data_IF_952239069646
#
_entry.id   IF_952239069646
#
_cell.length_a   1.000
_cell.length_b   1.000
_cell.length_c   1.000
_cell.angle_alpha   90.00
_cell.angle_beta   90.00
_cell.angle_gamma   90.00
#
_symmetry.space_group_name_H-M   'P 1'
#
loop_
_entity.id
_entity.type
_entity.pdbx_description
1 polymer ?
#
# COMPACT_ATOMS: atom_id res chain seq x y z
N UNK A 1 0.36 -0.39 -32.11
CA UNK A 1 -1.67 -0.28 -32.19
C UNK A 1 -2.27 0.13 -33.19
N UNK A 2 -3.15 -0.38 -34.23
CA UNK A 2 -3.94 0.26 -35.06
C UNK A 2 -4.40 1.27 -34.67
N UNK A 3 -4.76 2.17 -35.00
CA UNK A 3 -5.79 3.17 -34.79
C UNK A 3 -7.26 2.98 -34.48
N UNK A 4 -7.86 2.03 -34.82
CA UNK A 4 -9.23 1.20 -34.75
C UNK A 4 -9.35 0.75 -32.84
N UNK A 5 -8.43 0.30 -32.51
CA UNK A 5 -8.35 -0.19 -30.81
C UNK A 5 -8.34 0.96 -29.86
N UNK A 6 -8.10 2.13 -30.47
CA UNK A 6 -7.81 3.41 -29.16
C UNK A 6 -9.49 4.10 -29.48
N UNK A 7 -10.19 4.13 -31.11
CA UNK A 7 -11.66 4.16 -31.34
C UNK A 7 -12.52 3.92 -30.68
N UNK A 8 -12.12 2.01 -30.23
CA UNK A 8 -13.15 1.10 -29.67
C UNK A 8 -13.13 1.62 -27.98
N UNK A 9 -11.56 1.93 -27.24
CA UNK A 9 -11.46 1.94 -25.77
C UNK A 9 -12.41 3.31 -25.85
N UNK A 10 -12.41 4.28 -25.96
CA UNK A 10 -12.90 5.45 -25.83
C UNK A 10 -14.28 5.70 -25.46
N UNK A 11 -15.15 4.84 -26.00
CA UNK A 11 -16.41 4.81 -25.61
C UNK A 11 -16.79 4.12 -23.99
N UNK A 12 -16.08 3.16 -24.28
CA UNK A 12 -16.05 1.88 -23.09
C UNK A 12 -15.39 2.51 -21.86
N UNK A 13 -14.60 3.33 -22.00
CA UNK A 13 -13.98 4.19 -21.19
C UNK A 13 -14.62 5.10 -20.37
N UNK A 14 -15.54 6.35 -21.35
CA UNK A 14 -16.62 7.44 -21.10
C UNK A 14 -17.76 6.43 -20.15
N UNK A 15 -18.06 5.56 -20.72
CA UNK A 15 -19.10 4.46 -19.49
C UNK A 15 -18.32 4.21 -18.11
N UNK A 16 -17.25 3.33 -18.67
CA UNK A 16 -16.80 3.09 -17.10
C UNK A 16 -16.22 4.41 -16.41
N UNK A 17 -15.69 5.54 -16.46
CA UNK A 17 -15.76 6.71 -15.62
C UNK A 17 -16.89 7.08 -15.08
N UNK A 18 -18.28 7.40 -16.25
CA UNK A 18 -19.57 7.80 -15.63
C UNK A 18 -19.94 6.53 -14.64
N UNK A 19 -20.00 5.04 -14.71
CA UNK A 19 -19.69 3.67 -13.36
C UNK A 19 -19.24 4.47 -12.25
N UNK A 20 -18.09 4.43 -12.44
CA UNK A 20 -17.34 4.55 -10.95
C UNK A 20 -16.76 6.15 -10.96
N UNK A 21 -17.84 7.08 -11.39
CA UNK A 21 -17.84 8.50 -11.10
C UNK A 21 -16.90 9.06 -10.21
N UNK A 22 -16.40 8.23 -8.48
CA UNK A 22 -16.20 8.71 -7.31
C UNK A 22 -14.63 9.03 -7.75
N UNK A 23 -14.14 7.10 -7.54
CA UNK A 23 -12.70 7.24 -7.92
C UNK A 23 -11.99 7.75 -9.31
N UNK A 24 -13.04 8.30 -10.41
CA UNK A 24 -12.87 8.70 -11.51
C UNK A 24 -12.40 10.54 -11.26
N UNK A 25 -13.42 10.65 -10.45
CA UNK A 25 -13.38 12.62 -9.56
C UNK A 25 -11.56 12.16 -9.18
N UNK A 26 -11.31 11.87 -7.78
CA UNK A 26 -10.53 11.69 -7.14
C UNK A 26 -8.92 11.22 -8.29
N UNK A 27 -9.33 10.43 -8.77
CA UNK A 27 -7.91 10.53 -9.90
C UNK A 27 -7.81 11.56 -10.71
N UNK A 28 -9.00 12.55 -11.19
CA UNK A 28 -8.84 13.34 -12.02
C UNK A 28 -8.22 14.95 -11.27
N UNK A 29 -9.04 15.04 -10.05
CA UNK A 29 -8.18 16.06 -8.76
C UNK A 29 -6.90 15.86 -8.87
N UNK A 30 -6.43 14.87 -8.53
CA UNK A 30 -4.87 14.66 -7.94
C UNK A 30 -3.98 14.54 -9.36
N UNK A 31 -4.51 13.73 -10.70
CA UNK A 31 -3.49 13.50 -11.53
C UNK A 31 -3.76 14.70 -12.77
N UNK A 32 -4.93 15.49 -13.33
CA UNK A 32 -5.37 16.64 -13.96
C UNK A 32 -6.01 16.47 -15.00
N UNK A 33 -5.59 14.77 -15.27
CA UNK A 33 -6.22 13.90 -16.76
C UNK A 33 -7.33 12.84 -15.91
N UNK A 34 -7.82 12.71 -17.05
CA UNK A 34 -8.71 11.12 -16.58
C UNK A 34 -8.01 9.98 -17.25
N UNK A 35 -8.31 8.87 -16.11
CA UNK A 35 -8.03 7.51 -16.24
C UNK A 35 -7.76 6.95 -17.65
N UNK A 36 -6.38 6.18 -18.40
CA UNK A 36 -7.36 5.54 -19.49
C UNK A 36 -6.91 4.11 -19.20
N UNK A 37 -8.74 4.06 -18.87
CA UNK A 37 -9.06 2.30 -18.18
C UNK A 37 -8.96 0.76 -18.75
N UNK A 38 -9.22 1.21 -19.93
CA UNK A 38 -8.68 -0.03 -20.87
C UNK A 38 -7.13 -0.46 -21.98
N UNK A 39 -6.73 0.91 -22.08
CA UNK A 39 -5.00 0.58 -22.23
C UNK A 39 -4.35 1.67 -21.03
N UNK A 40 -3.72 1.44 -20.19
CA UNK A 40 -3.28 2.01 -19.33
C UNK A 40 -1.50 2.14 -19.85
N UNK A 41 -1.47 3.26 -19.46
CA UNK A 41 0.13 3.59 -19.46
C UNK A 41 1.21 4.11 -18.56
N UNK A 42 0.40 4.82 -17.92
CA UNK A 42 0.79 5.29 -16.39
C UNK A 42 1.14 4.63 -15.12
N UNK A 43 1.84 4.84 -14.52
CA UNK A 43 1.84 4.14 -13.01
C UNK A 43 0.40 4.14 -12.45
N UNK A 44 -0.26 5.33 -12.31
CA UNK A 44 -1.65 5.73 -11.54
C UNK A 44 -2.43 4.95 -12.71
N UNK A 45 -2.45 4.95 -14.35
CA UNK A 45 -3.86 4.49 -15.02
C UNK A 45 -3.67 2.87 -14.84
N UNK A 46 -2.38 2.08 -14.53
CA UNK A 46 -1.92 0.90 -14.61
C UNK A 46 -2.73 0.66 -12.75
N UNK A 47 -2.45 1.52 -12.00
CA UNK A 47 -3.74 1.20 -10.53
C UNK A 47 -4.92 1.12 -10.54
N UNK A 48 -5.22 2.13 -11.51
CA UNK A 48 -6.59 2.14 -11.53
C UNK A 48 -6.89 1.20 -12.35
N UNK A 49 -6.17 0.61 -13.68
CA UNK A 49 -6.67 -0.60 -14.09
C UNK A 49 -6.69 -1.80 -13.16
N UNK A 50 -5.85 -2.09 -12.01
CA UNK A 50 -5.43 -3.21 -11.05
C UNK A 50 -6.93 -3.52 -10.42
N UNK A 51 -7.33 -2.26 -10.29
CA UNK A 51 -8.12 -1.80 -8.84
C UNK A 51 -9.77 -2.62 -9.48
N UNK A 52 -9.74 -2.14 -10.66
CA UNK A 52 -10.75 -2.45 -11.52
C UNK A 52 -11.09 -4.15 -12.29
N UNK A 53 -10.02 -4.82 -12.19
CA UNK A 53 -9.68 -5.52 -13.47
C UNK A 53 -8.52 -6.49 -12.55
N UNK A 54 -7.82 -6.87 -12.08
CA UNK A 54 -7.22 -7.61 -11.52
C UNK A 54 -7.53 -7.97 -10.29
N UNK A 55 -7.95 -9.13 -10.07
CA UNK A 55 -8.52 -9.95 -9.07
C UNK A 55 -7.62 -11.51 -8.34
N UNK A 56 -6.47 -10.85 -8.11
CA UNK A 56 -5.15 -11.85 -7.61
C UNK A 56 -5.85 -12.12 -6.44
N UNK A 57 -6.10 -12.82 -5.84
CA UNK A 57 -6.36 -13.71 -4.27
C UNK A 57 -5.68 -13.45 -3.50
N UNK A 58 -4.26 -13.60 -3.78
CA UNK A 58 -2.94 -13.11 -2.64
C UNK A 58 -3.05 -11.25 -2.40
N UNK A 59 -3.88 -10.26 -2.95
CA UNK A 59 -4.16 -9.17 -2.34
C UNK A 59 -5.39 -9.26 -1.11
N UNK A 60 -5.91 -10.06 -1.01
CA UNK A 60 -6.63 -10.37 -0.02
C UNK A 60 -5.84 -10.52 1.23
N UNK A 61 -5.17 -11.20 1.42
CA UNK A 61 -4.40 -11.50 2.26
C UNK A 61 -3.01 -10.12 2.76
N UNK A 62 -2.98 -9.53 1.47
CA UNK A 62 -1.79 -8.13 1.24
C UNK A 62 -2.49 -7.35 1.99
N UNK A 63 -4.01 -7.35 2.12
CA UNK A 63 -4.39 -6.26 2.59
C UNK A 63 -4.92 -6.91 4.31
N UNK A 64 -5.19 -7.80 4.32
CA UNK A 64 -5.52 -8.64 5.67
C UNK A 64 -4.26 -8.06 6.70
N UNK A 65 -3.99 -6.91 7.99
CA UNK A 65 -2.78 -7.24 8.43
C UNK A 65 -2.76 -8.62 9.01
N UNK A 66 -3.69 -9.01 9.86
CA UNK A 66 -2.97 -10.37 10.14
C UNK A 66 -2.80 -11.54 9.61
N UNK A 67 -2.73 -11.28 8.53
CA UNK A 67 -2.36 -12.51 7.21
C UNK A 67 -1.49 -11.35 6.96
N UNK A 68 -0.35 -10.61 6.69
CA UNK A 68 0.79 -9.64 6.21
C UNK A 68 1.73 -10.52 7.25
N UNK A 69 1.70 -10.26 9.09
CA UNK A 69 1.99 -10.89 9.69
C UNK A 69 2.45 -12.35 9.73
N UNK A 70 1.37 -13.21 9.54
CA UNK A 70 1.70 -14.85 9.06
C UNK A 70 3.29 -14.59 7.45
N UNK A 71 3.10 -13.83 6.82
CA UNK A 71 3.76 -13.63 5.58
C UNK A 71 5.04 -13.37 5.91
N UNK A 72 5.16 -12.10 6.85
CA UNK A 72 6.42 -11.77 7.40
C UNK A 72 7.02 -12.86 8.26
N UNK A 73 6.53 -13.45 9.22
CA UNK A 73 7.36 -14.44 10.39
C UNK A 73 7.35 -15.67 9.58
N UNK A 74 6.79 -16.23 8.11
CA UNK A 74 7.40 -16.96 7.39
C UNK A 74 9.14 -16.76 6.23
N UNK A 75 9.31 -15.90 6.29
CA UNK A 75 10.58 -14.56 6.10
C UNK A 75 11.14 -14.16 7.64
N UNK A 76 11.21 -15.21 8.88
CA UNK A 76 12.11 -14.94 9.62
C UNK A 76 12.06 -12.72 9.96
N UNK A 77 10.76 -12.61 10.23
CA UNK A 77 10.88 -11.35 10.28
C UNK A 77 10.13 -10.68 11.25
N UNK A 78 10.71 -10.18 12.42
CA UNK A 78 9.72 -9.99 13.79
C UNK A 78 8.74 -9.17 13.41
N UNK A 79 7.77 -9.31 13.84
CA UNK A 79 6.19 -8.11 13.34
C UNK A 79 5.58 -7.88 15.20
N UNK A 80 4.68 -6.94 14.77
CA UNK A 80 4.75 -6.33 16.48
C UNK A 80 3.73 -7.29 16.92
N UNK A 81 4.17 -7.35 17.94
CA UNK A 81 3.48 -8.76 19.25
C UNK A 81 1.76 -8.48 18.76
N UNK A 82 0.82 -9.67 18.63
CA UNK A 82 -0.15 -9.96 18.67
C UNK A 82 -0.80 -10.04 19.79
N UNK A 83 -1.84 -9.24 20.63
CA UNK A 83 -2.35 -9.40 21.73
C UNK A 83 -3.58 -10.06 22.11
N UNK A 84 -4.40 -9.86 20.99
CA UNK A 84 -5.78 -9.56 21.01
C UNK A 84 -6.08 -9.48 19.07
N UNK A 85 -7.50 -10.81 18.89
CA UNK A 85 -7.91 -10.12 17.97
C UNK A 85 -9.41 -10.99 18.12
N UNK A 86 -10.52 -10.07 17.65
CA UNK A 86 -12.02 -10.07 18.08
C UNK A 86 -12.55 -9.43 16.55
N UNK A 87 -13.85 -9.78 16.89
CA UNK A 87 -14.83 -8.89 15.68
C UNK A 87 -16.12 -7.78 17.13
N UNK A 88 -15.91 -8.11 18.33
CA UNK A 88 -16.39 -7.05 19.22
C UNK A 88 -15.24 -6.62 20.30
N UNK A 89 -15.57 -5.45 19.69
CA UNK A 89 -14.88 -4.27 20.48
C UNK A 89 -14.97 -4.38 22.54
N UNK A 90 -15.88 -5.01 22.70
CA UNK A 90 -16.24 -5.12 23.92
C UNK A 90 -15.71 -6.35 24.68
N UNK A 91 -15.34 -6.99 23.83
CA UNK A 91 -14.73 -8.30 24.12
C UNK A 91 -13.24 -8.21 24.24
N UNK A 92 -12.66 -7.31 24.09
CA UNK A 92 -10.55 -6.72 24.11
C UNK A 92 -11.07 -6.68 26.17
N UNK A 93 -9.91 -7.63 26.10
CA UNK A 93 -9.17 -7.44 27.75
C UNK A 93 -9.00 -6.08 28.45
N UNK A 94 -9.30 -5.95 29.77
CA UNK A 94 -9.60 -4.66 30.04
C UNK A 94 -7.90 -4.08 30.61
N UNK A 95 -7.05 -5.17 30.88
CA UNK A 95 -5.26 -5.05 30.51
C UNK A 95 -4.92 -4.70 29.65
N UNK A 96 -5.76 -4.77 28.60
CA UNK A 96 -4.73 -4.57 27.28
C UNK A 96 -5.45 -2.63 26.98
N UNK A 97 -6.37 -2.23 27.71
CA UNK A 97 -6.96 -0.88 27.50
C UNK A 97 -5.77 0.25 27.68
N UNK A 98 -4.75 0.06 28.40
CA UNK A 98 -3.79 0.49 29.04
C UNK A 98 -2.34 0.21 27.97
N UNK A 99 -1.90 1.68 28.38
CA UNK A 99 -0.22 2.05 27.76
C UNK A 99 0.06 1.45 26.42
N UNK A 100 0.46 0.84 25.99
CA UNK A 100 1.47 0.86 25.15
C UNK A 100 0.70 -0.29 23.77
N UNK A 101 -0.66 -0.14 23.85
CA UNK A 101 -1.27 -0.69 23.20
C UNK A 101 -2.52 -0.14 21.86
N UNK A 102 -2.30 -0.57 20.74
CA UNK A 102 -2.48 0.15 19.60
C UNK A 102 -3.59 -1.03 19.32
N UNK A 103 -5.34 -0.87 19.31
CA UNK A 103 -6.00 -1.54 18.36
C UNK A 103 -6.41 -0.80 17.16
N UNK A 104 -6.35 -2.06 16.12
CA UNK A 104 -6.79 -1.67 14.69
C UNK A 104 -7.66 -2.50 14.00
N UNK A 105 -8.20 -1.87 12.58
CA UNK A 105 -9.11 -2.81 11.64
C UNK A 105 -7.76 -3.66 11.04
N UNK A 106 -8.25 -4.82 10.84
CA UNK A 106 -7.18 -5.78 10.04
C UNK A 106 -7.08 -5.27 8.53
N UNK A 107 -8.22 -4.50 8.05
CA UNK A 107 -8.45 -4.68 6.35
C UNK A 107 -8.70 -3.11 6.23
N UNK A 108 -8.01 -2.52 6.56
CA UNK A 108 -7.74 -0.90 6.43
C UNK A 108 -6.62 -0.20 6.31
N UNK A 109 -6.84 1.48 6.36
CA UNK A 109 -5.63 2.05 6.54
C UNK A 109 -6.33 3.12 7.59
N UNK A 110 -5.52 3.52 8.70
CA UNK A 110 -5.91 4.71 9.64
C UNK A 110 -7.05 4.85 10.21
N UNK A 111 -7.07 3.06 10.55
CA UNK A 111 -8.16 2.89 11.66
C UNK A 111 -7.41 2.62 12.78
N UNK A 112 -6.77 3.36 13.82
CA UNK A 112 -5.80 2.91 14.84
C UNK A 112 -6.75 3.72 16.11
N UNK A 113 -6.44 2.95 17.19
CA UNK A 113 -6.98 3.13 18.50
C UNK A 113 -5.65 3.25 19.18
N UNK A 114 -5.19 4.16 19.88
CA UNK A 114 -3.80 4.18 20.62
C UNK A 114 -4.46 5.12 21.85
N UNK A 115 -4.32 3.54 23.14
CA UNK A 115 -4.56 4.04 24.65
C UNK A 115 -3.91 4.95 25.33
N UNK A 116 -2.52 4.92 25.24
CA UNK A 116 -1.49 5.72 25.51
C UNK A 116 -2.07 7.35 25.20
N UNK A 117 -2.61 7.65 24.27
CA UNK A 117 -2.60 8.97 24.20
C UNK A 117 -4.12 9.19 24.14
N UNK A 118 -5.61 8.82 24.77
CA UNK A 118 -6.39 8.06 25.18
C UNK A 118 -7.01 8.43 26.13
N UNK A 119 -7.74 9.11 27.34
CA UNK A 119 -8.60 9.08 28.44
C UNK A 119 -9.38 7.62 28.00
N UNK A 120 -9.49 6.65 29.08
CA UNK A 120 -10.19 5.95 29.22
C UNK A 120 -11.81 5.79 28.73
N UNK A 121 -12.36 6.71 27.65
CA UNK A 121 -13.65 5.87 27.20
C UNK A 121 -13.80 4.80 26.61
N UNK A 122 -14.34 4.10 27.50
CA UNK A 122 -14.74 2.42 27.15
C UNK A 122 -15.83 2.60 26.10
N UNK A 123 -16.92 3.59 26.19
CA UNK A 123 -17.56 3.84 25.13
C UNK A 123 -18.03 4.37 23.89
N UNK A 124 -16.89 5.45 23.87
CA UNK A 124 -16.24 6.00 22.88
C UNK A 124 -15.12 5.14 21.64
N UNK A 125 -14.42 4.27 22.96
CA UNK A 125 -13.19 2.76 21.74
C UNK A 125 -14.42 2.41 20.90
N UNK A 126 -15.35 1.39 22.22
CA UNK A 126 -16.40 0.34 21.64
C UNK A 126 -17.24 1.29 20.27
N UNK A 127 -17.49 1.95 20.60
CA UNK A 127 -18.74 3.03 18.87
C UNK A 127 -17.69 3.24 17.89
N UNK A 128 -16.19 3.63 18.18
CA UNK A 128 -15.49 3.82 16.88
C UNK A 128 -15.14 2.10 16.61
N UNK A 129 -14.40 0.96 17.12
CA UNK A 129 -14.78 0.64 16.80
C UNK A 129 -15.87 -0.29 16.13
N UNK A 130 -16.90 -0.09 16.62
CA UNK A 130 -18.37 -0.93 15.60
C UNK A 130 -18.41 -0.24 14.50
N UNK A 131 -18.61 0.98 14.53
CA UNK A 131 -18.05 1.83 12.94
C UNK A 131 -17.09 1.39 11.86
N UNK A 132 -16.09 1.26 12.55
CA UNK A 132 -15.05 0.47 11.48
C UNK A 132 -15.46 -0.95 11.31
N UNK A 133 -16.31 -1.96 11.48
CA UNK A 133 -16.31 -3.43 11.54
C UNK A 133 -17.51 -3.12 10.75
N UNK A 134 -18.28 -2.00 10.65
CA UNK A 134 -19.37 -2.02 10.04
C UNK A 134 -19.56 -1.27 7.91
N UNK A 135 -18.29 -0.52 8.55
CA UNK A 135 -18.09 0.07 7.06
C UNK A 135 -16.60 -0.87 6.23
N UNK A 136 -16.57 -0.94 4.79
CA UNK A 136 -15.69 -1.24 4.19
C UNK A 136 -14.86 -0.22 3.73
N UNK A 137 -13.43 -0.62 3.96
CA UNK A 137 -12.58 0.40 3.19
C UNK A 137 -12.73 0.48 1.97
N UNK A 138 -11.84 1.09 1.27
CA UNK A 138 -11.82 0.95 0.03
C UNK A 138 -12.49 1.04 -1.03
N UNK A 139 -13.51 0.83 -0.58
CA UNK A 139 -15.28 1.20 -1.97
C UNK A 139 -14.95 2.20 -3.02
N UNK A 140 -14.81 3.48 -2.40
CA UNK A 140 -14.62 4.54 -3.17
C UNK A 140 -13.40 4.72 -4.23
N UNK A 141 -12.57 3.63 -3.76
CA UNK A 141 -11.27 4.05 -4.18
C UNK A 141 -10.86 2.64 -5.45
N UNK A 142 -12.07 1.83 -5.08
CA UNK A 142 -12.11 0.22 -5.81
C UNK A 142 -11.36 -0.23 -5.43
N UNK A 143 -10.93 -0.32 -4.53
CA UNK A 143 -9.62 -1.51 -3.75
C UNK A 143 -10.51 -2.67 -3.09
N UNK A 144 -10.22 -3.28 -4.00
CA UNK A 144 -11.50 -4.46 -3.66
C UNK A 144 -11.13 -5.58 -2.64
N UNK A 145 -10.16 -5.84 -2.41
CA UNK A 145 -9.01 -6.56 -1.83
C UNK A 145 -9.34 -6.67 -0.29
N UNK A 146 -9.62 -4.61 0.59
CA UNK A 146 -9.85 -4.99 1.92
C UNK A 146 -11.23 -4.87 1.49
N UNK A 147 -12.01 -5.25 0.86
CA UNK A 147 -13.48 -5.17 1.25
C UNK A 147 -13.74 -6.90 1.05
N UNK A 148 -12.92 -7.99 0.65
CA UNK A 148 -13.16 -9.07 0.47
C UNK A 148 -12.29 -10.34 1.89
N UNK A 149 -11.36 -9.20 2.30
CA UNK A 149 -10.81 -9.63 3.61
C UNK A 149 -12.02 -9.74 4.83
N UNK A 150 -11.81 -10.98 5.94
CA UNK A 150 -12.50 -10.56 6.97
C UNK A 150 -12.47 -9.74 7.73
N UNK A 151 -13.33 -8.85 8.43
CA UNK A 151 -13.27 -8.11 9.06
C UNK A 151 -13.09 -8.06 10.71
N UNK A 152 -12.04 -8.14 11.34
CA UNK A 152 -11.82 -8.18 12.77
C UNK A 152 -10.78 -7.08 12.74
N UNK A 153 -10.90 -6.90 14.20
CA UNK A 153 -9.89 -6.03 15.38
C UNK A 153 -8.45 -6.82 15.38
N UNK A 154 -7.87 -6.53 15.74
CA UNK A 154 -6.78 -6.43 16.21
C UNK A 154 -5.81 -5.94 17.21
N UNK A 155 -5.36 -5.80 18.41
CA UNK A 155 -4.67 -4.88 19.63
C UNK A 155 -3.01 -5.66 19.61
N UNK A 156 -2.29 -4.65 19.21
CA UNK A 156 -0.84 -5.00 19.31
C UNK A 156 -0.29 -4.23 19.99
N UNK A 157 1.29 -4.78 20.69
CA UNK A 157 1.94 -3.72 21.39
C UNK A 157 2.77 -2.84 20.34
N UNK A 158 2.80 -1.68 20.71
CA UNK A 158 3.37 -0.29 20.58
C UNK A 158 4.46 -0.91 20.38
N UNK A 159 5.62 -0.59 19.10
CA UNK A 159 6.96 -0.97 18.74
C UNK A 159 7.83 -0.10 19.51
N UNK A 160 7.56 1.33 19.45
CA UNK A 160 8.42 2.10 20.18
C UNK A 160 7.65 3.38 20.70
N UNK A 161 8.37 4.00 22.15
CA UNK A 161 7.93 5.01 22.47
C UNK A 161 7.73 6.23 21.88
N UNK A 162 8.81 6.59 21.48
CA UNK A 162 8.81 7.63 20.25
C UNK A 162 8.98 7.22 18.59
N UNK A 163 8.02 7.79 18.15
CA UNK A 163 8.23 7.55 16.49
C UNK A 163 9.40 8.00 15.98
N UNK A 164 10.01 9.25 16.45
CA UNK A 164 10.79 10.06 15.57
C UNK A 164 12.19 8.92 15.71
N UNK A 165 12.42 8.26 16.43
CA UNK A 165 13.78 7.27 16.01
C UNK A 165 13.50 5.87 15.37
N UNK A 166 12.47 5.93 14.58
CA UNK A 166 11.95 4.41 13.97
C UNK A 166 12.09 5.28 12.30
N UNK A 167 12.81 4.19 11.76
CA UNK A 167 13.36 4.40 10.29
C UNK A 167 12.11 3.32 9.52
N UNK A 168 10.86 3.92 9.20
CA UNK A 168 10.48 3.41 8.01
C UNK A 168 10.80 3.01 6.46
N UNK A 169 11.01 1.68 6.18
CA UNK A 169 11.49 1.12 4.55
C UNK A 169 10.35 0.93 3.60
N UNK A 170 9.85 1.98 2.61
CA UNK A 170 8.91 1.06 1.87
C UNK A 170 9.59 0.74 0.55
N UNK A 171 9.70 -0.26 0.42
CA UNK A 171 10.33 -0.99 -0.77
C UNK A 171 9.49 -1.42 -1.98
N UNK A 172 9.69 -0.42 -3.26
CA UNK A 172 8.46 -0.65 -4.15
C UNK A 172 9.43 -1.58 -5.32
N UNK A 173 8.31 -2.85 -5.46
CA UNK A 173 9.14 -3.71 -6.70
C UNK A 173 8.06 -4.02 -7.85
N UNK A 174 8.73 -4.04 -8.81
CA UNK A 174 8.06 -3.82 -10.43
C UNK A 174 8.68 -5.78 -10.28
N UNK A 175 7.79 -6.58 -10.93
CA UNK A 175 7.98 -8.07 -10.86
C UNK A 175 8.80 -8.71 -10.09
N UNK A 176 8.81 -8.23 -8.68
CA UNK A 176 9.87 -9.16 -8.21
C UNK A 176 11.10 -8.45 -7.79
N UNK A 177 11.76 -7.12 -8.76
CA UNK A 177 12.91 -6.34 -9.02
C UNK A 177 12.45 -5.03 -8.04
N UNK A 178 13.59 -4.95 -7.41
CA UNK A 178 13.18 -3.69 -6.63
C UNK A 178 13.66 -2.49 -7.25
N UNK A 179 12.77 -0.92 -7.52
CA UNK A 179 12.47 -0.21 -8.21
C UNK A 179 13.21 1.15 -7.10
N UNK A 180 12.53 1.29 -6.01
CA UNK A 180 13.54 2.11 -5.34
C UNK A 180 12.38 1.22 -3.67
N UNK A 181 13.54 1.54 -2.60
CA UNK A 181 13.56 1.81 -1.28
C UNK A 181 13.29 3.10 -0.76
N UNK A 182 11.99 3.74 -0.27
CA UNK A 182 11.58 5.12 0.16
C UNK A 182 12.00 4.91 2.02
N UNK A 183 12.45 5.94 2.70
CA UNK A 183 12.91 5.69 3.62
C UNK A 183 12.46 7.16 4.55
N UNK A 184 11.35 6.90 5.21
CA UNK A 184 10.95 7.46 6.40
C UNK A 184 11.63 7.34 7.82
N UNK A 185 12.19 8.75 8.10
CA UNK A 185 12.50 8.76 9.84
C UNK A 185 11.43 9.21 10.75
N UNK A 186 10.51 9.20 11.52
CA UNK A 186 9.74 9.66 12.15
C UNK A 186 8.67 10.48 11.32
N UNK A 187 8.22 9.07 10.53
CA UNK A 187 7.26 9.42 9.17
C UNK A 187 5.99 10.12 9.85
N UNK A 188 5.05 9.96 11.06
CA UNK A 188 3.88 10.53 11.72
C UNK A 188 4.12 12.08 12.15
N UNK A 189 5.73 12.66 12.30
CA UNK A 189 5.82 13.70 13.22
C UNK A 189 6.13 15.02 12.19
N UNK A 190 5.64 16.04 13.24
CA UNK A 190 5.78 17.04 12.16
C UNK A 190 7.38 17.32 11.86
N UNK A 191 8.73 17.03 12.55
CA UNK A 191 9.87 16.84 12.23
C UNK A 191 10.19 15.45 10.94
N UNK A 192 9.37 14.56 10.82
CA UNK A 192 9.63 13.34 9.79
C UNK A 192 10.42 13.90 8.42
N UNK A 193 11.31 13.34 8.04
CA UNK A 193 12.07 13.16 7.21
C UNK A 193 11.98 12.06 6.14
N UNK A 194 12.34 12.32 4.91
CA UNK A 194 12.61 11.06 4.34
C UNK A 194 13.46 11.18 3.05
N UNK A 195 14.13 10.11 2.07
CA UNK A 195 14.99 9.73 1.12
C UNK A 195 14.56 8.73 0.18
N UNK A 196 14.69 8.36 -1.14
CA UNK A 196 14.53 7.22 -2.10
C UNK A 196 16.02 6.85 -1.86
N UNK A 197 16.57 5.40 -1.72
CA UNK A 197 17.72 4.72 -2.06
C UNK A 197 17.16 3.98 -3.25
N UNK A 198 18.47 3.22 -4.07
CA UNK A 198 18.48 2.40 -4.36
C UNK A 198 18.39 0.88 -3.67
N UNK A 199 18.48 -0.60 -4.58
CA UNK A 199 18.49 -1.28 -3.70
C UNK A 199 20.11 -1.76 -3.15
N UNK A 200 20.90 -1.09 -2.92
CA UNK A 200 22.18 -1.32 -2.59
C UNK A 200 22.85 -0.08 -1.42
N UNK A 201 21.50 0.41 -1.13
CA UNK A 201 21.15 1.47 0.01
C UNK A 201 21.55 2.71 -0.80
N UNK A 202 22.25 3.38 -1.74
CA UNK A 202 22.71 4.26 -2.35
C UNK A 202 21.85 5.75 -2.92
N UNK A 203 22.19 6.99 -2.27
CA UNK A 203 20.66 7.40 -2.29
C UNK A 203 20.89 8.29 -3.67
N UNK A 204 19.40 7.83 -3.97
CA UNK A 204 18.78 8.49 -5.41
C UNK A 204 18.52 9.69 -5.54
N UNK A 205 19.17 10.64 -6.10
CA UNK A 205 18.58 12.20 -6.73
C UNK A 205 17.50 12.23 -7.41
N UNK A 206 16.35 12.14 -6.46
CA UNK A 206 15.20 11.68 -6.96
C UNK A 206 13.83 12.52 -5.70
N UNK A 207 13.04 13.45 -6.08
CA UNK A 207 12.56 14.25 -4.61
C UNK A 207 11.01 12.97 -4.77
N UNK A 208 10.73 12.56 -3.43
CA UNK A 208 9.39 11.91 -2.90
C UNK A 208 8.67 13.51 -2.74
N UNK A 209 7.42 13.15 -2.46
CA UNK A 209 6.09 13.91 -1.75
C UNK A 209 6.45 14.47 -0.96
N UNK A 210 6.98 13.74 -0.18
CA UNK A 210 7.19 14.98 1.19
C UNK A 210 8.30 16.28 1.34
N UNK A 211 9.47 15.74 0.46
CA UNK A 211 10.65 16.42 0.34
C UNK A 211 9.78 17.72 -0.85
N UNK A 212 9.10 17.42 -1.92
CA UNK A 212 8.91 18.04 -2.83
C UNK A 212 7.92 19.45 -2.10
N UNK A 213 7.40 19.38 -1.31
CA UNK A 213 6.58 19.95 -0.78
C UNK A 213 7.54 20.89 0.56
N UNK A 214 8.78 20.18 0.79
CA UNK A 214 8.96 20.57 2.15
C UNK A 214 10.70 20.25 1.69
N UNK A 215 11.64 21.19 1.21
CA UNK A 215 13.03 20.06 0.82
C UNK A 215 13.66 20.26 2.74
N UNK A 216 13.14 21.11 3.55
CA UNK A 216 14.09 20.80 4.99
C UNK A 216 13.29 19.26 5.43
N UNK A 217 12.61 18.35 4.42
CA UNK A 217 12.07 17.42 5.21
C UNK A 217 13.44 16.48 4.33
N UNK A 218 13.96 16.59 3.92
CA UNK A 218 14.71 15.44 3.04
C UNK A 218 16.04 15.49 4.20
N UNK A 219 16.41 13.43 4.65
CA UNK A 219 16.85 12.70 5.46
C UNK A 219 18.53 13.81 5.02
N UNK A 220 19.28 14.19 5.82
CA UNK A 220 20.62 14.32 6.14
C UNK A 220 21.55 14.05 4.71
N UNK A 221 22.39 14.72 3.70
CA UNK A 221 22.91 13.96 3.10
C UNK A 221 24.15 13.14 3.64
N UNK A 222 24.57 12.86 4.88
CA UNK A 222 25.19 11.80 5.59
C UNK A 222 24.47 10.71 6.20
N UNK A 223 22.92 11.10 6.08
CA UNK A 223 22.37 9.61 6.83
C UNK A 223 22.97 8.43 5.94
N UNK A 224 22.88 7.03 6.93
CA UNK A 224 23.47 6.14 6.22
C UNK A 224 21.78 5.06 6.41
N UNK A 225 21.58 4.04 5.18
CA UNK A 225 20.34 3.21 5.75
C UNK A 225 20.73 2.62 6.57
N UNK A 226 19.65 1.95 7.55
CA UNK A 226 20.17 0.57 8.47
C UNK A 226 21.04 -0.09 8.07
N UNK A 227 21.89 -1.27 9.03
CA UNK A 227 22.07 -2.26 8.96
C UNK A 227 21.57 -4.09 8.16
N UNK A 228 19.96 -3.09 8.94
CA UNK A 228 19.04 -4.70 8.20
C UNK A 228 18.64 -4.28 7.05
N UNK A 229 18.97 -3.08 6.53
CA UNK A 229 18.57 -2.32 5.08
C UNK A 229 18.31 -3.86 4.27
N UNK A 230 19.71 -4.49 3.73
CA UNK A 230 19.85 -5.28 3.10
C UNK A 230 18.88 -6.74 3.09
N UNK A 231 18.90 -7.36 4.32
CA UNK A 231 17.53 -8.26 4.91
C UNK A 231 15.96 -8.00 4.53
N UNK A 232 15.92 -6.36 4.65
CA UNK A 232 14.62 -5.38 3.96
C UNK A 232 14.53 -6.03 2.51
N UNK A 233 15.27 -5.55 2.16
CA UNK A 233 15.56 -5.51 0.45
C UNK A 233 15.20 -7.10 0.07
N UNK A 234 15.74 -8.15 0.50
CA UNK A 234 15.93 -9.62 0.16
C UNK A 234 14.94 -9.90 0.46
N UNK A 235 13.89 -9.77 1.82
CA UNK A 235 12.32 -10.07 1.90
C UNK A 235 11.40 -9.95 1.30
N UNK A 236 11.51 -8.24 1.23
CA UNK A 236 10.71 -8.01 0.10
C UNK A 236 10.06 -8.33 -1.67
N UNK A 237 11.84 -8.90 -1.94
CA UNK A 237 12.02 -9.49 -3.62
C UNK A 237 11.30 -10.53 -3.50
N UNK A 238 11.18 -11.61 -2.04
CA UNK A 238 10.81 -12.77 -2.05
C UNK A 238 9.33 -12.74 -1.79
N UNK A 239 8.86 -11.92 -0.93
CA UNK A 239 7.15 -11.89 -0.93
C UNK A 239 6.60 -10.71 -2.07
N UNK A 240 7.64 -10.37 -3.23
CA UNK A 240 6.87 -9.49 -4.49
C UNK A 240 6.98 -10.21 -5.45
N UNK A 241 7.70 -11.77 -5.31
CA UNK A 241 8.28 -12.56 -6.77
C UNK A 241 6.89 -13.43 -7.44
N UNK A 242 5.78 -13.03 -7.39
CA UNK A 242 4.94 -13.86 -7.88
C UNK A 242 3.27 -12.59 -8.41
N UNK A 243 4.15 -11.40 -8.07
CA UNK A 243 3.63 -10.03 -8.38
C UNK A 243 4.20 -9.24 -9.39
N UNK A 244 3.06 -8.68 -10.40
CA UNK A 244 3.86 -7.91 -11.04
C UNK A 244 3.75 -6.19 -10.47
N UNK A 245 3.70 -5.74 -9.72
CA UNK A 245 3.62 -4.73 -8.63
C UNK A 245 3.21 -4.87 -7.13
N UNK A 246 4.47 -4.87 -6.29
CA UNK A 246 3.99 -4.53 -4.95
C UNK A 246 4.93 -3.56 -4.26
N UNK A 247 4.28 -3.13 -2.85
CA UNK A 247 4.75 -2.68 -1.82
C UNK A 247 5.21 -2.88 -0.54
N UNK A 248 6.25 -2.98 -0.33
CA UNK A 248 6.33 -3.91 1.24
C UNK A 248 7.31 -2.92 1.98
N UNK A 249 6.29 -2.95 3.67
CA UNK A 249 7.07 -1.85 4.71
C UNK A 249 7.37 -2.42 5.38
N UNK A 250 8.67 -2.03 6.08
CA UNK A 250 9.04 -2.11 7.05
C UNK A 250 9.41 -0.92 8.23
N UNK A 251 9.35 -1.35 9.73
CA UNK A 251 9.90 -0.84 10.59
C UNK A 251 11.54 -0.97 10.88
N UNK A 252 11.65 0.15 11.43
CA UNK A 252 13.70 -0.44 11.79
C UNK A 252 13.22 0.07 13.49
N UNK A 253 13.50 -0.73 14.24
CA UNK A 253 13.49 0.13 15.76
C UNK A 253 14.04 -1.03 16.43
N UNK A 254 15.39 0.35 16.93
CA UNK A 254 16.17 -0.66 17.94
C UNK A 254 17.09 -1.27 16.65
N UNK A 255 17.30 -1.04 15.78
CA UNK A 255 18.56 -1.23 14.72
C UNK A 255 17.70 -3.00 14.27
N UNK A 256 16.37 -3.58 14.82
CA UNK A 256 15.76 -4.41 14.38
C UNK A 256 14.73 -4.19 13.71
N UNK A 257 14.81 -5.27 12.36
CA UNK A 257 13.75 -5.34 11.31
C UNK A 257 12.37 -5.79 11.83
N UNK A 258 10.90 -5.17 11.70
CA UNK A 258 10.10 -5.31 12.10
C UNK A 258 9.12 -5.62 10.50
N UNK A 259 8.41 -6.19 10.04
CA UNK A 259 7.29 -6.31 9.28
C UNK A 259 6.30 -5.23 9.43
N UNK A 260 6.05 -4.24 8.39
CA UNK A 260 4.84 -3.17 8.60
C UNK A 260 3.44 -3.49 8.00
N UNK A 261 3.97 -3.37 6.65
CA UNK A 261 2.88 -3.63 5.90
C UNK A 261 3.18 -4.21 4.19
N UNK A 262 1.91 -4.88 3.71
CA UNK A 262 2.42 -5.30 2.38
C UNK A 262 0.81 -4.85 1.42
N UNK A 263 1.21 -3.83 0.29
CA UNK A 263 -0.17 -3.05 -0.32
C UNK A 263 0.21 -3.42 -1.72
N UNK A 264 -1.08 -3.84 -2.37
CA UNK A 264 -1.10 -3.80 -3.49
C UNK A 264 -1.52 -2.59 -4.23
N UNK A 265 -2.09 -1.41 -3.78
CA UNK A 265 -2.46 0.12 -3.84
C UNK A 265 -1.98 1.00 -3.18
N UNK A 266 -0.50 1.22 -3.38
CA UNK A 266 0.24 2.54 -2.61
C UNK A 266 -0.80 3.54 -3.52
N UNK A 267 -1.21 4.37 -1.95
CA UNK A 267 -2.44 5.70 -2.41
C UNK A 267 -2.90 5.69 -3.32
N UNK A 268 -3.85 4.24 -3.31
CA UNK A 268 -4.65 4.60 -4.83
C UNK A 268 -3.92 4.44 -5.78
N UNK A 269 -2.27 4.55 -6.25
CA UNK A 269 -1.65 5.13 -7.16
C UNK A 269 -2.10 6.49 -8.00
N UNK A 270 -2.11 7.53 -6.71
CA UNK A 270 -2.32 8.63 -6.57
C UNK A 270 -0.74 9.48 -5.89
N UNK A 271 0.56 9.07 -6.62
CA UNK A 271 1.28 9.62 -6.39
C UNK A 271 2.25 10.98 -7.18
N UNK A 272 0.86 11.92 -6.56
CA UNK A 272 1.09 13.29 -7.80
C UNK A 272 2.85 14.35 -7.53
N UNK A 273 2.98 14.54 -6.27
CA UNK A 273 4.42 15.31 -5.95
C UNK A 273 5.47 14.11 -6.46
N UNK A 274 5.55 13.09 -6.53
CA UNK A 274 6.85 12.22 -7.22
C UNK A 274 7.54 13.19 -8.24
N UNK A 275 8.74 12.96 -8.70
CA UNK A 275 9.13 13.52 -9.98
C UNK A 275 9.03 12.39 -10.56
N UNK A 276 8.27 13.62 -11.78
CA UNK A 276 7.67 12.95 -13.17
C UNK A 276 8.33 11.73 -14.09
N UNK A 277 10.11 11.89 -14.16
CA UNK A 277 10.27 11.16 -14.67
C UNK A 277 10.39 9.99 -13.65
N UNK A 278 10.54 9.84 -12.69
CA UNK A 278 10.59 8.55 -11.43
C UNK A 278 9.13 7.96 -12.16
N UNK A 279 8.16 8.81 -12.12
CA UNK A 279 6.72 8.52 -12.17
C UNK A 279 6.76 7.54 -13.62
N UNK A 280 7.11 8.75 -14.60
CA UNK A 280 7.32 7.90 -15.96
C UNK A 280 8.17 6.45 -16.11
N UNK A 281 8.94 6.69 -15.45
CA UNK A 281 9.76 4.82 -15.03
C UNK A 281 9.03 4.06 -14.99
N UNK A 282 8.59 4.20 -13.30
CA UNK A 282 7.79 3.33 -12.78
C UNK A 282 6.77 2.75 -13.54
N UNK A 283 5.60 3.93 -14.54
CA UNK A 283 4.81 2.96 -16.19
C UNK A 283 5.64 2.26 -16.60
N UNK A 284 6.57 2.73 -16.83
CA UNK A 284 7.40 1.73 -17.83
C UNK A 284 7.95 0.19 -17.47
N UNK A 285 8.40 0.71 -16.15
CA UNK A 285 8.74 -0.65 -15.47
C UNK A 285 7.38 -2.27 -14.96
N UNK A 286 6.58 -0.94 -14.84
CA UNK A 286 5.13 -1.49 -14.73
C UNK A 286 5.06 -3.04 -15.80
N UNK A 287 5.38 -3.98 -16.00
CA UNK A 287 4.91 -4.92 -17.13
C UNK A 287 3.64 -5.58 -16.27
N UNK A 288 2.34 -5.49 -17.12
CA UNK A 288 0.86 -5.54 -16.76
C UNK A 288 0.92 -7.16 -17.60
N UNK A 289 1.63 -7.60 -17.86
CA UNK A 289 1.51 -8.95 -18.81
C UNK A 289 1.70 -10.47 -17.93
N UNK A 290 2.40 -9.81 -16.73
CA UNK A 290 2.89 -10.54 -15.59
C UNK A 290 1.92 -10.15 -14.10
N UNK A 291 0.27 -9.51 -14.40
CA UNK A 291 -0.16 -9.37 -13.50
C UNK A 291 -1.05 -10.79 -13.83
N UNK A 292 -2.13 -10.89 -12.42
CA UNK A 292 -2.80 -12.18 -12.36
C UNK A 292 -4.05 -12.60 -13.63
N UNK A 293 -4.22 -11.08 -14.08
CA UNK A 293 -5.83 -11.45 -15.15
C UNK A 293 -5.09 -11.68 -16.29
N UNK A 294 -3.93 -11.31 -16.83
CA UNK A 294 -3.34 -11.48 -18.18
C UNK A 294 -2.41 -12.95 -17.41
N UNK A 295 -2.49 -13.60 -16.91
CA UNK A 295 -1.55 -14.84 -16.42
C UNK A 295 -2.72 -15.84 -16.20
N UNK A 296 -4.12 -15.49 -15.80
CA UNK A 296 -4.86 -16.87 -15.62
C UNK A 296 -5.97 -16.74 -16.59
N UNK A 297 -6.54 -17.61 -17.17
CA UNK A 297 -7.64 -17.87 -17.85
C UNK A 297 -8.80 -17.00 -17.67
N UNK A 298 -9.37 -16.27 -17.87
CA UNK A 298 -10.72 -15.84 -17.79
C UNK A 298 -11.42 -15.98 -18.70
N UNK A 299 -13.13 -15.53 -18.98
CA UNK A 299 -14.56 -16.37 -19.60
C UNK A 299 -14.75 -14.86 -19.95
N UNK A 300 -15.86 -15.05 -20.82
CA UNK A 300 -16.81 -14.20 -21.23
C UNK A 300 -15.91 -13.03 -21.90
N UNK A 301 -16.60 -11.74 -21.51
CA UNK A 301 -16.16 -10.61 -22.48
C UNK A 301 -14.72 -10.29 -21.64
N UNK A 302 -14.26 -10.75 -20.69
CA UNK A 302 -13.01 -10.71 -19.83
C UNK A 302 -11.58 -11.41 -20.58
N UNK A 303 -12.12 -12.73 -21.01
CA UNK A 303 -11.52 -13.59 -21.93
C UNK A 303 -10.93 -12.59 -23.96
N UNK A 304 -11.81 -11.69 -23.59
CA UNK A 304 -11.79 -11.14 -25.07
C UNK A 304 -10.74 -10.24 -24.77
N UNK A 305 -11.21 -9.40 -23.61
CA UNK A 305 -10.13 -8.31 -22.75
C UNK A 305 -8.97 -8.54 -22.77
N UNK A 306 -8.93 -9.39 -22.24
CA UNK A 306 -7.27 -9.90 -21.96
C UNK A 306 -6.87 -10.46 -23.07
N UNK A 307 -7.54 -10.90 -24.62
CA UNK A 307 -6.76 -10.90 -25.54
C UNK A 307 -6.07 -10.08 -26.27
N UNK A 308 -7.07 -8.88 -26.38
CA UNK A 308 -6.90 -7.39 -26.48
C UNK A 308 -5.61 -7.15 -26.09
N UNK A 309 -5.42 -6.89 -24.52
CA UNK A 309 -4.38 -6.13 -24.10
C UNK A 309 -3.06 -7.50 -24.55
N UNK A 310 -3.06 -8.51 -24.41
CA UNK A 310 -1.65 -9.43 -24.66
C UNK A 310 -1.03 -8.79 -26.15
N UNK A 311 -1.92 -8.08 -26.70
CA UNK A 311 -1.39 -8.04 -28.00
C UNK A 311 -1.04 -6.60 -27.61
N UNK A 312 -0.84 -5.59 -26.40
CA UNK A 312 -0.30 -4.54 -26.25
C UNK A 312 0.91 -5.00 -25.55
#
# INVERSE_FOLDING_TARGET
MTGAHRLLARPIDAALHAKHRKATRAFRAEIGALPRILLPVSYSDKMFWRRMFDRNPAFVAHCDKLATKRLFAQQDVAVAELLWSGTDPAALPDALRHGDVVVKMNAACDRNWFFRHRDEDRAAFEATCRGWLEQTFGVDALEWAYGAAPKRLLAERVLADDPRGIDEIKVHLFSGEVFYALIYRGEKTPDGRSGIFDRDGRRLRVTNSVVAKDPGRALPAGYRVPDCFGRAIEVARRLAADTDYLRVDFMVVDGKLHGGEITPYPSAGLMTNSDPAVLAQMGRSWDLRRSWFLRTPQTGWRALYQAMLRRH
#
